data_IF_208980238578
#
_entry.id   IF_208980238578
#
_cell.length_a   1.000
_cell.length_b   1.000
_cell.length_c   1.000
_cell.angle_alpha   90.00
_cell.angle_beta   90.00
_cell.angle_gamma   90.00
#
_symmetry.space_group_name_H-M   'P 1'
#
loop_
_entity.id
_entity.type
_entity.pdbx_description
1 polymer ?
#
# COMPACT_ATOMS: atom_id res chain seq x y z
N UNK A 1 -51.34 9.43 33.17
CA UNK A 1 -49.46 9.22 32.99
C UNK A 1 -49.15 9.83 31.83
N UNK A 2 -49.06 11.27 31.46
CA UNK A 2 -48.62 12.21 30.47
C UNK A 2 -47.40 12.55 30.56
N UNK A 3 -46.35 12.66 32.12
CA UNK A 3 -45.12 13.37 32.41
C UNK A 3 -44.04 12.44 31.39
N UNK A 4 -44.10 11.17 31.97
CA UNK A 4 -43.06 10.41 31.53
C UNK A 4 -42.96 10.26 30.18
N UNK A 5 -43.59 10.63 29.14
CA UNK A 5 -43.44 10.79 27.65
C UNK A 5 -42.15 12.08 27.38
N UNK A 6 -42.66 13.02 28.06
CA UNK A 6 -41.84 14.21 27.50
C UNK A 6 -40.32 14.06 28.09
N UNK A 7 -40.07 13.80 29.34
CA UNK A 7 -39.29 13.33 29.78
C UNK A 7 -37.83 12.66 29.33
N UNK A 8 -38.93 11.51 28.74
CA UNK A 8 -37.92 10.68 27.79
C UNK A 8 -37.57 10.94 26.61
N UNK A 9 -38.47 11.92 25.83
CA UNK A 9 -38.15 12.37 24.80
C UNK A 9 -36.60 13.58 24.92
N UNK A 10 -36.87 14.21 26.02
CA UNK A 10 -35.67 15.33 26.40
C UNK A 10 -34.51 14.35 26.35
N UNK A 11 -34.22 13.16 27.28
CA UNK A 11 -33.50 12.79 27.79
C UNK A 11 -32.41 11.83 26.58
N UNK A 12 -33.94 11.28 25.67
CA UNK A 12 -33.19 10.54 24.32
C UNK A 12 -31.54 11.74 22.97
N UNK A 13 -32.82 13.26 23.75
CA UNK A 13 -32.59 13.78 22.99
C UNK A 13 -30.88 14.25 23.01
N UNK A 14 -30.82 14.50 24.23
CA UNK A 14 -29.41 14.75 25.21
C UNK A 14 -28.59 13.75 24.95
N UNK A 15 -28.79 12.56 24.81
CA UNK A 15 -27.61 11.08 24.43
C UNK A 15 -27.25 11.47 23.46
N UNK A 16 -28.35 11.69 22.08
CA UNK A 16 -28.03 11.90 21.10
C UNK A 16 -26.78 12.97 20.54
N UNK A 17 -27.02 14.00 21.50
CA UNK A 17 -26.22 15.66 21.41
C UNK A 17 -25.18 15.43 21.68
N UNK A 18 -24.69 14.71 22.97
CA UNK A 18 -23.69 14.09 23.41
C UNK A 18 -23.05 12.90 22.67
N UNK A 19 -23.35 12.43 21.96
CA UNK A 19 -22.99 11.21 20.83
C UNK A 19 -22.14 11.71 19.95
N UNK A 20 -22.47 12.79 19.28
CA UNK A 20 -21.95 13.37 18.11
C UNK A 20 -20.97 14.37 18.59
N UNK A 21 -21.14 15.32 19.62
CA UNK A 21 -20.49 15.57 20.13
C UNK A 21 -19.26 15.23 20.50
N UNK A 22 -19.17 14.03 21.57
CA UNK A 22 -18.07 12.74 22.01
C UNK A 22 -16.95 12.58 20.48
N UNK A 23 -17.69 12.10 19.27
CA UNK A 23 -16.76 11.64 18.10
C UNK A 23 -15.49 12.23 17.38
N UNK A 24 -15.43 13.84 18.20
CA UNK A 24 -14.73 15.00 17.61
C UNK A 24 -13.42 14.50 18.47
N UNK A 25 -13.24 14.10 19.80
CA UNK A 25 -12.14 14.04 20.37
C UNK A 25 -11.75 12.52 20.28
N UNK A 26 -12.05 12.39 19.10
CA UNK A 26 -10.85 10.56 19.09
C UNK A 26 -9.40 11.61 18.68
N UNK A 27 -8.28 10.79 19.24
CA UNK A 27 -7.53 11.65 19.09
C UNK A 27 -6.60 10.20 17.93
N UNK A 28 -6.93 11.26 16.65
CA UNK A 28 -5.78 10.40 15.26
C UNK A 28 -4.83 10.90 15.52
N UNK A 29 -3.77 9.26 15.50
CA UNK A 29 -2.31 9.37 16.05
C UNK A 29 -1.65 10.04 14.61
N UNK A 30 -1.26 11.02 14.79
CA UNK A 30 -0.73 12.04 13.81
C UNK A 30 0.62 10.72 12.97
N UNK A 31 0.69 10.17 13.53
CA UNK A 31 1.89 8.96 13.20
C UNK A 31 1.48 7.86 12.06
N UNK A 32 0.36 7.45 12.37
CA UNK A 32 -0.46 6.49 11.38
C UNK A 32 -0.65 7.27 10.27
N UNK A 33 -1.18 8.73 10.43
CA UNK A 33 -1.38 9.65 9.31
C UNK A 33 -0.07 9.35 8.69
N UNK A 34 0.99 9.89 8.86
CA UNK A 34 2.44 10.42 8.24
C UNK A 34 3.24 9.01 7.95
N UNK A 35 2.96 7.91 8.46
CA UNK A 35 3.39 6.88 7.76
C UNK A 35 2.62 6.49 6.65
N UNK A 36 1.00 6.59 6.34
CA UNK A 36 -0.36 6.36 5.59
C UNK A 36 0.57 7.30 4.01
N UNK A 37 0.62 8.77 4.63
CA UNK A 37 0.75 9.39 3.52
C UNK A 37 2.75 9.16 2.99
N UNK A 38 3.61 8.54 3.26
CA UNK A 38 4.83 8.21 3.42
C UNK A 38 4.55 7.06 2.24
N UNK A 39 3.59 6.00 2.63
CA UNK A 39 3.38 4.93 2.07
C UNK A 39 2.76 5.51 0.02
N UNK A 40 2.04 6.38 0.52
CA UNK A 40 1.40 6.80 -0.86
C UNK A 40 2.11 7.38 -1.92
N UNK A 41 3.40 8.61 -0.85
CA UNK A 41 4.07 8.89 -1.93
C UNK A 41 5.28 7.79 -2.36
N UNK A 42 5.73 7.19 -1.45
CA UNK A 42 6.82 5.86 -2.36
C UNK A 42 5.98 5.32 -2.95
N UNK A 43 4.79 4.92 -3.50
CA UNK A 43 3.68 4.29 -4.33
C UNK A 43 3.88 4.79 -5.70
N UNK A 44 3.51 6.39 -5.42
CA UNK A 44 3.63 7.06 -6.49
C UNK A 44 4.74 6.91 -7.20
N UNK A 45 6.01 7.79 -6.47
CA UNK A 45 7.02 7.93 -7.20
C UNK A 45 7.55 6.36 -7.86
N UNK A 46 7.05 5.12 -7.39
CA UNK A 46 7.97 3.78 -7.72
C UNK A 46 7.09 4.00 -8.84
N UNK A 47 5.54 3.70 -8.92
CA UNK A 47 4.81 3.85 -9.91
C UNK A 47 5.09 4.81 -11.46
N UNK A 48 5.53 6.13 -10.97
CA UNK A 48 5.95 7.03 -11.94
C UNK A 48 7.31 6.69 -12.30
N UNK A 49 8.23 5.92 -11.63
CA UNK A 49 9.79 5.35 -12.16
C UNK A 49 9.46 4.37 -13.47
N UNK A 50 8.96 3.22 -13.19
CA UNK A 50 8.84 1.82 -13.66
C UNK A 50 7.67 2.44 -14.99
N UNK A 51 6.80 2.70 -15.05
CA UNK A 51 5.39 2.90 -16.09
C UNK A 51 5.68 4.09 -16.84
N UNK A 52 6.19 4.74 -16.30
CA UNK A 52 6.03 6.57 -16.89
C UNK A 52 7.24 7.08 -17.16
N UNK A 53 8.50 7.10 -16.29
CA UNK A 53 9.88 7.05 -16.55
C UNK A 53 10.61 6.39 -17.44
N UNK A 54 10.16 4.80 -17.18
CA UNK A 54 11.01 3.75 -17.90
C UNK A 54 10.37 3.93 -19.64
N UNK A 55 9.01 3.79 -20.13
CA UNK A 55 8.50 4.07 -20.71
C UNK A 55 8.47 5.70 -22.06
N UNK A 56 8.68 6.30 -21.32
CA UNK A 56 8.59 8.04 -21.91
C UNK A 56 10.42 7.66 -22.52
N UNK A 57 11.56 7.14 -21.36
CA UNK A 57 12.85 6.92 -22.01
C UNK A 57 13.31 5.93 -22.87
N UNK A 58 12.27 4.78 -22.85
CA UNK A 58 13.18 3.62 -23.42
C UNK A 58 13.84 3.14 -22.08
N UNK A 59 14.08 3.09 -21.03
CA UNK A 59 15.31 2.94 -19.72
C UNK A 59 14.37 1.32 -19.29
N UNK A 60 15.78 0.77 -18.99
CA UNK A 60 15.70 -0.54 -18.49
C UNK A 60 15.89 -1.03 -17.65
N UNK A 61 15.31 -2.37 -16.70
CA UNK A 61 16.32 -2.72 -15.26
C UNK A 61 17.43 -2.20 -15.19
N UNK A 62 18.09 -1.55 -14.22
CA UNK A 62 19.28 -1.20 -13.91
C UNK A 62 19.99 -0.26 -14.34
N UNK A 63 19.01 0.63 -15.14
CA UNK A 63 19.19 2.09 -15.53
C UNK A 63 18.88 3.23 -14.47
N UNK A 64 20.33 4.19 -14.91
CA UNK A 64 20.20 5.01 -13.96
C UNK A 64 18.68 5.87 -14.38
N UNK A 65 18.25 6.99 -13.16
CA UNK A 65 16.68 7.13 -13.13
C UNK A 65 17.21 9.07 -13.15
N UNK A 66 16.76 9.78 -13.90
CA UNK A 66 16.55 11.18 -13.98
C UNK A 66 16.27 11.61 -13.32
N UNK A 67 16.19 12.56 -12.40
CA UNK A 67 15.02 12.54 -11.31
C UNK A 67 14.54 14.00 -11.84
N UNK A 68 15.21 14.68 -12.07
CA UNK A 68 14.71 15.96 -13.50
C UNK A 68 13.33 15.62 -14.43
N UNK A 69 13.16 14.46 -14.95
CA UNK A 69 12.34 13.86 -15.90
C UNK A 69 10.99 13.83 -14.53
N UNK A 70 11.52 12.86 -13.49
CA UNK A 70 10.46 12.20 -12.82
C UNK A 70 9.67 13.29 -12.14
N UNK A 71 10.17 14.13 -11.63
CA UNK A 71 9.34 15.07 -10.82
C UNK A 71 8.09 15.79 -11.74
N UNK A 72 8.06 15.74 -12.83
CA UNK A 72 7.16 16.06 -13.86
C UNK A 72 5.73 15.52 -13.65
N UNK A 73 6.09 14.01 -13.51
CA UNK A 73 4.89 13.26 -13.34
C UNK A 73 4.37 13.28 -11.85
N UNK A 74 4.93 13.66 -10.88
CA UNK A 74 4.41 13.99 -9.59
C UNK A 74 3.91 15.48 -9.56
N UNK A 75 3.27 15.28 -8.08
CA UNK A 75 1.79 16.40 -8.47
C UNK A 75 2.68 17.66 -8.33
N UNK A 76 2.13 18.74 -9.29
CA UNK A 76 2.55 19.69 -9.15
C UNK A 76 4.12 20.22 -10.49
N UNK A 77 4.47 19.30 -11.11
CA UNK A 77 5.38 18.64 -10.91
C UNK A 77 7.10 18.86 -9.81
N UNK A 78 6.53 18.39 -9.00
CA UNK A 78 7.15 18.88 -7.85
C UNK A 78 7.40 17.28 -7.07
N UNK A 79 8.21 17.24 -6.68
CA UNK A 79 8.96 16.05 -6.06
C UNK A 79 8.21 15.97 -4.25
N UNK A 80 8.07 14.94 -4.26
CA UNK A 80 6.84 14.36 -2.90
C UNK A 80 7.87 14.65 -1.85
N UNK A 81 8.02 15.38 -0.12
CA UNK A 81 9.23 15.07 0.55
C UNK A 81 8.09 14.32 1.31
N UNK A 82 9.13 13.36 2.50
CA UNK A 82 8.58 12.51 3.52
C UNK A 82 7.77 13.76 4.40
N UNK A 83 6.52 13.16 4.87
CA UNK A 83 6.25 14.38 5.94
C UNK A 83 6.98 14.42 7.24
N UNK A 84 8.30 13.82 7.12
CA UNK A 84 9.14 13.71 8.78
C UNK A 84 10.36 15.02 7.87
N UNK A 85 10.19 15.61 6.91
CA UNK A 85 11.04 16.40 6.02
C UNK A 85 12.32 15.97 5.61
N UNK A 86 12.09 14.47 5.02
CA UNK A 86 13.46 14.00 4.53
C UNK A 86 13.55 13.35 3.70
N UNK A 87 14.28 13.53 2.46
CA UNK A 87 13.97 12.91 0.92
C UNK A 87 13.97 11.70 1.07
N UNK A 88 13.58 10.92 -0.03
CA UNK A 88 13.39 9.62 -0.62
C UNK A 88 14.78 9.20 -1.30
N UNK A 89 15.23 7.60 -0.90
CA UNK A 89 16.50 7.23 -1.74
C UNK A 89 15.86 6.57 -2.57
N UNK A 90 16.01 6.96 -4.46
CA UNK A 90 15.89 6.49 -5.04
C UNK A 90 17.01 5.52 -5.56
N UNK A 91 16.81 4.72 -5.89
CA UNK A 91 17.52 3.46 -6.13
C UNK A 91 17.60 3.51 -8.41
N UNK A 92 18.10 2.03 -8.70
CA UNK A 92 17.78 2.32 -10.04
C UNK A 92 16.30 1.62 -10.94
N UNK A 93 16.33 1.68 -12.04
CA UNK A 93 15.08 1.17 -12.50
C UNK A 93 15.22 -0.71 -11.54
N UNK A 94 13.40 -0.17 -11.40
CA UNK A 94 13.65 -2.17 -11.05
C UNK A 94 14.05 -2.59 -9.47
N UNK A 95 14.15 -0.84 -8.92
CA UNK A 95 14.85 -1.00 -7.19
C UNK A 95 13.96 -0.48 -6.83
N UNK A 96 13.69 -1.00 -5.33
CA UNK A 96 12.30 -0.01 -4.65
C UNK A 96 12.73 1.02 -3.69
N UNK A 97 12.00 2.27 -4.03
CA UNK A 97 12.40 3.44 -3.50
C UNK A 97 12.37 3.30 -1.86
N UNK A 98 13.05 3.93 -0.91
CA UNK A 98 12.80 3.78 0.89
C UNK A 98 12.89 5.32 1.09
N UNK A 99 12.34 5.20 2.12
CA UNK A 99 12.53 6.18 3.08
C UNK A 99 13.28 6.55 4.26
N UNK A 100 14.29 7.19 4.65
CA UNK A 100 15.03 7.35 5.32
C UNK A 100 14.98 7.21 6.66
N UNK A 101 13.40 7.61 6.87
CA UNK A 101 12.67 7.11 8.20
C UNK A 101 11.78 5.99 8.75
N UNK A 102 10.91 6.09 7.54
CA UNK A 102 10.21 4.48 7.88
C UNK A 102 10.59 3.50 7.18
N UNK A 103 11.71 3.29 6.59
CA UNK A 103 12.39 2.24 5.39
C UNK A 103 11.88 2.13 4.72
N UNK A 104 11.73 0.53 3.84
CA UNK A 104 10.97 -0.05 2.61
C UNK A 104 9.21 0.06 3.14
N UNK A 105 8.33 0.62 2.97
CA UNK A 105 6.92 0.62 2.89
C UNK A 105 6.17 -0.14 1.69
N UNK A 106 6.84 -0.67 0.75
CA UNK A 106 6.20 -1.11 -0.53
C UNK A 106 6.35 -2.43 -0.47
N UNK A 107 7.92 -2.66 -0.27
CA UNK A 107 8.34 -4.18 -0.36
C UNK A 107 7.59 -4.60 1.58
N UNK A 108 6.34 -5.06 0.75
CA UNK A 108 5.51 -5.85 2.29
C UNK A 108 6.26 -7.02 2.87
N UNK A 109 7.57 -7.05 3.90
CA UNK A 109 7.94 -7.83 4.36
C UNK A 109 6.43 -8.34 5.42
N UNK A 110 6.02 -9.06 5.66
CA UNK A 110 5.02 -9.74 6.37
C UNK A 110 5.30 -9.50 8.04
N UNK A 111 5.96 -8.49 8.02
CA UNK A 111 6.13 -8.26 9.64
C UNK A 111 5.67 -7.22 10.30
N UNK A 112 5.50 -6.16 9.44
CA UNK A 112 5.22 -4.80 9.28
C UNK A 112 3.08 -4.80 9.69
N UNK A 113 2.40 -6.03 9.05
CA UNK A 113 0.90 -5.87 9.48
C UNK A 113 0.23 -5.59 11.01
N UNK A 114 1.68 -5.23 12.13
CA UNK A 114 1.17 -4.81 13.03
C UNK A 114 0.35 -3.80 13.44
N UNK A 115 -0.09 -2.72 12.55
CA UNK A 115 -0.60 -1.38 12.81
C UNK A 115 -1.86 -1.14 12.37
N UNK A 116 -2.04 -2.39 10.88
CA UNK A 116 -3.52 -1.89 10.07
C UNK A 116 -4.70 -2.96 10.76
N UNK A 117 -4.98 -3.69 12.04
CA UNK A 117 -6.03 -4.14 12.29
C UNK A 117 -7.17 -2.99 12.87
N UNK A 118 -7.90 -2.37 11.64
CA UNK A 118 -8.88 -1.63 11.56
C UNK A 118 -10.06 -2.31 10.82
N UNK A 119 -9.79 -3.01 9.77
CA UNK A 119 -10.66 -4.09 9.28
C UNK A 119 -10.41 -5.51 9.14
N UNK A 120 -10.62 -5.59 10.55
CA UNK A 120 -10.45 -7.11 10.90
C UNK A 120 -11.89 -7.96 10.88
N UNK A 121 -12.02 -8.09 10.01
CA UNK A 121 -13.39 -9.05 9.37
C UNK A 121 -12.59 -9.73 8.06
N UNK A 122 -11.62 -10.03 7.38
CA UNK A 122 -11.21 -11.35 6.49
C UNK A 122 -10.90 -11.88 6.97
N UNK A 123 -11.37 -13.26 7.34
CA UNK A 123 -11.36 -14.32 7.71
C UNK A 123 -9.89 -14.75 7.58
N UNK A 124 -9.39 -15.72 8.65
CA UNK A 124 -8.23 -15.98 8.27
C UNK A 124 -7.99 -17.19 7.05
N UNK A 125 -7.24 -16.81 6.02
CA UNK A 125 -6.82 -17.93 4.92
C UNK A 125 -5.55 -18.59 5.43
N UNK A 126 -5.12 -19.68 5.63
CA UNK A 126 -4.01 -20.22 6.22
C UNK A 126 -2.70 -20.10 4.70
N UNK A 127 -1.91 -19.27 5.47
CA UNK A 127 -0.73 -19.45 4.19
C UNK A 127 0.16 -19.93 5.27
N UNK A 128 0.67 -20.76 5.30
CA UNK A 128 2.07 -21.53 6.20
C UNK A 128 2.99 -22.11 4.92
N UNK A 129 3.55 -21.58 5.47
CA UNK A 129 5.41 -21.57 4.62
C UNK A 129 5.40 -22.11 3.52
N UNK A 130 6.39 -21.78 2.68
CA UNK A 130 7.23 -22.30 1.83
C UNK A 130 7.36 -23.35 0.55
N UNK A 131 6.37 -22.66 -0.42
CA UNK A 131 7.25 -22.66 -1.64
C UNK A 131 6.20 -22.24 -2.66
N UNK A 132 6.93 -21.03 -3.20
CA UNK A 132 5.67 -20.36 -4.45
C UNK A 132 6.15 -21.66 -5.48
N UNK A 133 4.82 -21.93 -5.79
CA UNK A 133 4.36 -22.97 -7.15
C UNK A 133 3.88 -21.63 -7.66
N UNK A 134 4.81 -21.39 -9.03
CA UNK A 134 4.47 -20.87 -9.85
C UNK A 134 3.33 -21.73 -10.46
N UNK A 135 1.95 -21.89 -10.32
CA UNK A 135 0.93 -22.67 -11.38
C UNK A 135 1.08 -21.99 -12.57
N UNK A 136 1.49 -22.39 -13.33
CA UNK A 136 1.21 -21.53 -15.07
C UNK A 136 0.15 -21.14 -15.02
N UNK A 137 -0.34 -20.53 -15.85
CA UNK A 137 -1.59 -20.21 -16.23
C UNK A 137 -1.91 -21.25 -17.11
N UNK A 138 -3.40 -22.21 -16.40
CA UNK A 138 -3.98 -23.19 -17.23
C UNK A 138 -4.46 -22.63 -18.23
N UNK A 139 -5.08 -21.43 -18.65
CA UNK A 139 -6.14 -20.78 -19.43
C UNK A 139 -5.11 -19.85 -20.23
N UNK A 140 -5.15 -19.80 -21.38
CA UNK A 140 -4.86 -18.34 -22.63
C UNK A 140 -5.32 -17.42 -21.97
N UNK A 141 -5.47 -15.87 -22.71
CA UNK A 141 -6.08 -14.65 -22.28
C UNK A 141 -7.50 -14.67 -23.15
N UNK A 142 -7.46 -15.64 -24.11
CA UNK A 142 -9.34 -16.21 -24.40
C UNK A 142 -9.58 -17.14 -24.11
N UNK A 143 -9.07 -17.40 -22.19
CA UNK A 143 -9.94 -18.45 -21.44
C UNK A 143 -10.02 -20.72 -22.48
N UNK A 144 -9.11 -20.58 -23.06
CA UNK A 144 -8.81 -21.92 -23.80
C UNK A 144 -8.22 -23.12 -22.72
N UNK A 145 -8.38 -24.13 -22.20
CA UNK A 145 -7.61 -24.54 -21.77
C UNK A 145 -6.25 -25.23 -22.05
N UNK A 146 -5.14 -24.77 -21.98
CA UNK A 146 -3.26 -25.19 -23.00
C UNK A 146 -3.47 -26.77 -22.27
N UNK A 147 -3.35 -27.54 -23.15
CA UNK A 147 -3.15 -28.92 -23.04
C UNK A 147 -1.38 -29.14 -22.88
N UNK A 148 -1.19 -29.98 -21.60
CA UNK A 148 -0.36 -30.09 -20.52
C UNK A 148 0.39 -30.92 -21.28
N UNK A 149 1.93 -29.70 -22.04
CA UNK A 149 3.32 -31.01 -21.89
C UNK A 149 3.85 -30.50 -20.99
N UNK A 150 4.22 -31.26 -19.80
CA UNK A 150 5.41 -31.56 -18.67
C UNK A 150 6.36 -31.43 -19.44
N UNK A 151 7.32 -30.20 -19.13
CA UNK A 151 8.53 -30.18 -19.49
C UNK A 151 9.62 -30.14 -18.46
N UNK A 152 9.66 -31.88 -18.18
CA UNK A 152 10.84 -31.27 -16.94
C UNK A 152 12.18 -30.76 -17.08
N UNK A 153 12.12 -29.55 -16.07
CA UNK A 153 13.15 -28.72 -16.10
C UNK A 153 13.91 -29.15 -14.61
N UNK A 154 15.29 -29.41 -14.47
CA UNK A 154 16.80 -29.18 -13.85
C UNK A 154 16.77 -28.84 -12.51
N UNK A 155 16.72 -29.88 -11.96
CA UNK A 155 17.31 -29.46 -10.15
C UNK A 155 18.66 -28.71 -10.42
N UNK A 156 18.42 -27.28 -9.53
CA UNK A 156 20.16 -26.82 -10.09
C UNK A 156 20.13 -26.35 -8.55
N UNK A 157 21.65 -27.74 -8.12
CA UNK A 157 21.66 -27.48 -6.80
C UNK A 157 22.92 -26.44 -6.87
N UNK A 158 22.95 -25.77 -5.59
CA UNK A 158 24.29 -25.03 -5.48
C UNK A 158 25.02 -25.16 -4.07
N UNK A 159 25.95 -24.82 -3.26
CA UNK A 159 26.55 -25.35 -2.96
C UNK A 159 26.33 -25.41 -1.26
#
# INVERSE_FOLDING_TARGET
MKMKKNIILVAFLVLVVIGVLGMQFLPISRERTRQAQCYQNLKMIYGSVEHQGALAHGLTIGDPIPMDVLAVYCLNGKWPCCPSGKEYKIGRIGEIPTCPVHGDLLHGTSQDFVGWKCCQWVKKSNYHAGRVIIEKPTVDLHGKPLENKATELGEVTQP
#
